data_IF_659767448285
#
_entry.id   IF_659767448285
#
_cell.length_a   1.000
_cell.length_b   1.000
_cell.length_c   1.000
_cell.angle_alpha   90.00
_cell.angle_beta   90.00
_cell.angle_gamma   90.00
#
_symmetry.space_group_name_H-M   'P 1'
#
loop_
_entity.id
_entity.type
_entity.pdbx_description
1 polymer ?
#
# COMPACT_ATOMS: atom_id res chain seq x y z
N UNK A 1 7.57 18.50 1.84
CA UNK A 1 7.32 16.56 2.16
C UNK A 1 8.21 16.26 0.87
N UNK A 2 9.32 15.55 1.48
CA UNK A 2 10.47 14.85 0.42
C UNK A 2 9.83 13.29 0.61
N UNK A 3 10.46 12.62 -0.90
CA UNK A 3 9.65 10.86 -0.94
C UNK A 3 11.20 10.65 -1.44
N UNK A 4 11.42 9.56 -0.11
CA UNK A 4 12.63 9.06 -0.17
C UNK A 4 12.76 7.21 -0.70
N UNK A 5 13.51 6.88 -1.69
CA UNK A 5 13.51 5.65 -1.13
C UNK A 5 14.26 5.11 0.24
N UNK A 6 13.64 3.88 1.03
CA UNK A 6 14.16 3.92 2.32
C UNK A 6 15.74 3.89 2.57
N UNK A 7 15.88 4.43 3.55
CA UNK A 7 17.18 4.63 3.83
C UNK A 7 17.42 3.82 5.25
N UNK A 8 18.73 3.19 5.97
CA UNK A 8 18.90 2.59 6.75
C UNK A 8 18.12 2.98 8.03
N UNK A 9 18.61 4.44 8.26
CA UNK A 9 17.92 5.17 9.57
C UNK A 9 16.43 4.95 9.62
N UNK A 10 15.74 4.95 8.42
CA UNK A 10 14.25 5.35 8.37
C UNK A 10 13.81 4.19 8.98
N UNK A 11 14.10 3.09 9.32
CA UNK A 11 13.78 1.27 9.43
C UNK A 11 12.75 1.59 11.00
N UNK A 12 13.75 2.15 12.12
CA UNK A 12 12.68 2.13 13.13
C UNK A 12 11.66 2.88 12.87
N UNK A 13 11.64 3.95 12.58
CA UNK A 13 10.15 4.83 12.49
C UNK A 13 9.54 4.09 10.90
N UNK A 14 9.74 3.14 10.57
CA UNK A 14 8.72 2.22 9.42
C UNK A 14 8.45 1.20 10.31
N UNK A 15 8.83 0.38 11.11
CA UNK A 15 8.65 -0.82 12.17
C UNK A 15 7.77 0.69 12.93
N UNK A 16 7.57 0.94 13.54
CA UNK A 16 6.34 1.70 14.49
C UNK A 16 5.23 1.57 13.96
N UNK A 17 5.19 2.73 12.30
CA UNK A 17 4.45 2.52 11.67
C UNK A 17 3.51 1.61 11.37
N UNK A 18 4.06 0.63 10.94
CA UNK A 18 4.05 -1.07 9.99
C UNK A 18 3.24 -1.79 11.21
N UNK A 19 3.94 -1.89 12.82
CA UNK A 19 3.17 -2.32 13.83
C UNK A 19 2.07 -1.75 14.03
N UNK A 20 1.80 -0.46 14.29
CA UNK A 20 0.48 0.27 14.65
C UNK A 20 -0.57 0.07 13.37
N UNK A 21 -0.17 0.23 12.40
CA UNK A 21 -0.91 0.48 11.38
C UNK A 21 -2.43 -0.90 10.70
N UNK A 22 -1.09 -2.05 11.07
CA UNK A 22 -1.54 -3.56 10.61
C UNK A 22 -1.56 -4.47 11.47
N UNK A 23 -3.05 -4.59 11.83
CA UNK A 23 -2.83 -6.09 13.16
C UNK A 23 -2.21 -7.27 12.28
N UNK A 24 -1.97 -8.11 13.53
CA UNK A 24 -0.87 -9.43 13.56
C UNK A 24 -1.24 -9.83 12.05
N UNK A 25 -1.92 -10.33 12.05
CA UNK A 25 -3.13 -11.13 11.32
C UNK A 25 -2.75 -10.90 10.09
N UNK A 26 -2.82 -9.86 9.84
CA UNK A 26 -2.62 -8.56 8.27
C UNK A 26 -1.50 -8.45 8.05
N UNK A 27 -0.12 -8.74 8.64
CA UNK A 27 0.81 -8.59 8.44
C UNK A 27 1.78 -9.66 8.31
N UNK A 28 2.76 -9.20 7.28
CA UNK A 28 4.08 -10.16 7.44
C UNK A 28 4.75 -9.64 8.67
N UNK A 29 5.56 -10.68 9.17
CA UNK A 29 6.52 -10.63 10.01
C UNK A 29 7.63 -9.47 9.61
N UNK A 30 7.70 -8.54 10.52
CA UNK A 30 8.21 -7.04 10.13
C UNK A 30 10.06 -7.97 9.68
N UNK A 31 10.44 -8.33 10.31
CA UNK A 31 12.12 -9.25 9.82
C UNK A 31 11.60 -9.52 8.23
N UNK A 32 10.81 -10.52 7.78
CA UNK A 32 10.59 -10.98 6.11
C UNK A 32 10.30 -9.72 5.78
N UNK A 33 9.93 -8.60 5.80
CA UNK A 33 9.21 -7.73 5.27
C UNK A 33 10.91 -6.88 5.11
N UNK A 34 11.52 -6.35 5.72
CA UNK A 34 12.96 -5.82 5.83
C UNK A 34 14.08 -6.59 5.06
N UNK A 35 13.71 -8.13 4.96
CA UNK A 35 14.94 -9.17 4.42
C UNK A 35 14.31 -8.85 2.97
N UNK A 36 13.02 -9.14 2.30
CA UNK A 36 12.32 -8.73 1.16
C UNK A 36 13.31 -7.42 0.23
N UNK A 37 12.92 -6.13 1.52
CA UNK A 37 13.68 -5.32 0.96
C UNK A 37 15.30 -5.30 0.65
N UNK A 38 16.07 -5.52 1.68
CA UNK A 38 17.33 -6.07 1.16
C UNK A 38 17.48 -6.91 0.13
N UNK A 39 16.74 -7.59 -0.03
CA UNK A 39 17.33 -8.68 -1.66
C UNK A 39 16.32 -8.20 -2.76
N UNK A 40 15.78 -6.68 -2.68
CA UNK A 40 15.72 -6.50 -4.21
C UNK A 40 13.99 -6.68 -4.17
N UNK A 41 13.42 -7.57 -3.38
CA UNK A 41 12.34 -8.22 -3.84
C UNK A 41 10.79 -6.75 -3.84
N UNK A 42 11.59 -5.88 -3.11
CA UNK A 42 10.43 -4.98 -2.86
C UNK A 42 11.28 -3.78 -2.81
N UNK A 43 11.12 -2.44 -2.74
CA UNK A 43 10.97 -1.49 -2.49
C UNK A 43 10.32 -0.51 -1.53
N UNK A 44 10.44 0.34 -0.42
CA UNK A 44 9.92 1.37 0.25
C UNK A 44 10.15 2.62 0.19
N UNK A 45 9.20 3.14 -0.40
CA UNK A 45 8.66 4.92 -0.65
C UNK A 45 8.50 5.43 0.96
N UNK A 46 9.46 6.30 1.07
CA UNK A 46 9.06 6.96 2.29
C UNK A 46 8.66 8.34 2.27
N UNK A 47 7.73 9.03 3.55
CA UNK A 47 7.22 10.26 3.08
C UNK A 47 7.84 11.40 4.17
N UNK A 48 8.97 11.95 4.15
CA UNK A 48 8.92 12.82 4.86
C UNK A 48 9.10 14.32 5.01
N UNK A 49 9.23 14.59 6.60
CA UNK A 49 8.81 16.82 6.15
C UNK A 49 9.24 16.87 7.77
N UNK A 50 10.45 17.93 7.33
CA UNK A 50 10.92 18.27 8.69
C UNK A 50 11.55 17.38 9.23
N UNK A 51 12.31 16.39 8.81
CA UNK A 51 12.81 15.01 9.19
C UNK A 51 12.22 14.15 10.01
N UNK A 52 10.96 14.56 10.19
CA UNK A 52 9.97 12.68 10.36
C UNK A 52 9.74 12.48 9.39
N UNK A 53 9.66 11.00 9.80
CA UNK A 53 8.90 10.03 8.53
C UNK A 53 7.76 9.87 9.02
N UNK A 54 6.70 10.21 8.10
CA UNK A 54 5.30 10.33 8.27
C UNK A 54 4.44 9.48 7.55
N UNK A 55 4.95 8.62 6.85
CA UNK A 55 4.44 7.54 5.86
C UNK A 55 5.21 6.84 4.97
N UNK A 56 4.57 6.08 4.48
CA UNK A 56 5.55 5.15 3.79
C UNK A 56 4.75 4.08 2.62
N UNK A 57 5.12 3.43 1.59
CA UNK A 57 4.41 2.75 0.75
C UNK A 57 5.45 1.55 0.67
N UNK A 58 4.98 0.00 0.78
CA UNK A 58 5.70 -0.64 0.18
C UNK A 58 5.03 -1.37 -1.28
N UNK A 59 6.18 -1.48 -2.00
CA UNK A 59 5.99 -1.59 -3.61
C UNK A 59 6.72 -2.69 -3.83
N UNK A 60 5.94 -3.70 -4.99
CA UNK A 60 6.56 -5.13 -5.52
C UNK A 60 6.23 -4.75 -6.82
N UNK A 61 7.49 -4.37 -7.53
CA UNK A 61 7.39 -4.18 -9.17
C UNK A 61 7.71 -5.95 -10.03
N UNK A 62 6.82 -5.91 -10.50
CA UNK A 62 6.42 -6.85 -11.69
C UNK A 62 5.77 -7.60 -13.15
N UNK A 63 7.01 -7.22 -14.09
CA UNK A 63 6.53 -7.26 -15.07
C UNK A 63 6.19 -5.45 -15.63
N UNK A 64 5.08 -5.34 -15.96
CA UNK A 64 4.58 -3.96 -16.47
C UNK A 64 3.38 -3.56 -15.14
N UNK A 65 3.76 -4.05 -14.06
CA UNK A 65 2.81 -3.78 -12.57
C UNK A 65 3.72 -3.15 -11.49
N UNK A 66 3.48 -2.40 -10.69
CA UNK A 66 3.72 -2.43 -9.07
C UNK A 66 2.60 -2.91 -8.51
N UNK A 67 2.78 -3.71 -7.27
CA UNK A 67 1.99 -4.10 -6.08
C UNK A 67 2.25 -3.41 -5.11
N UNK A 68 0.96 -2.82 -4.25
CA UNK A 68 1.44 -2.01 -3.27
C UNK A 68 1.12 -2.86 -2.29
N UNK A 69 1.80 -3.57 -1.60
CA UNK A 69 1.47 -4.68 -0.33
C UNK A 69 1.31 -4.13 0.85
N UNK A 70 1.91 -2.99 1.33
CA UNK A 70 1.43 -1.63 2.13
C UNK A 70 1.51 -0.39 2.17
N UNK A 71 0.40 -0.03 2.54
CA UNK A 71 0.65 1.66 2.80
C UNK A 71 -0.15 2.37 4.17
N UNK A 72 0.84 2.96 4.69
CA UNK A 72 0.82 3.79 6.27
C UNK A 72 1.01 5.04 6.23
N UNK A 73 0.47 5.41 6.78
CA UNK A 73 0.25 6.99 7.42
C UNK A 73 0.35 7.00 9.19
N UNK A 74 1.25 7.28 9.87
CA UNK A 74 1.05 7.36 10.57
C UNK A 74 0.21 8.19 11.58
N UNK A 75 -0.37 7.63 12.40
CA UNK A 75 -1.60 8.19 13.61
C UNK A 75 -1.71 9.54 13.69
N UNK A 76 -0.46 9.86 13.87
CA UNK A 76 -0.30 11.15 14.24
C UNK A 76 -0.09 12.52 13.78
N UNK A 77 -0.67 12.28 12.18
CA UNK A 77 -1.01 13.52 11.01
C UNK A 77 -2.08 12.60 10.01
N UNK A 78 -2.59 11.79 10.93
CA UNK A 78 -3.93 11.85 9.65
C UNK A 78 -4.56 13.18 9.26
N UNK A 79 -4.76 12.54 7.94
CA UNK A 79 -6.19 13.68 7.05
C UNK A 79 -5.10 14.89 6.52
N UNK A 80 -3.73 14.56 6.46
CA UNK A 80 -2.46 15.64 5.86
C UNK A 80 -2.92 15.22 4.29
N UNK A 81 -3.45 14.49 3.63
CA UNK A 81 -3.35 13.73 2.15
C UNK A 81 -1.70 12.89 1.78
N UNK A 82 -1.31 12.75 2.99
CA UNK A 82 0.44 12.08 2.72
C UNK A 82 0.09 10.74 2.41
N UNK A 83 -1.14 9.98 2.31
CA UNK A 83 -1.46 8.87 1.86
C UNK A 83 -1.68 9.03 -0.04
N UNK A 84 -2.26 9.72 -0.21
CA UNK A 84 -2.15 10.48 -1.30
C UNK A 84 -1.07 10.50 -2.40
N UNK A 85 -0.63 11.69 -1.67
CA UNK A 85 0.60 12.04 -2.15
C UNK A 85 1.94 10.59 -2.01
N UNK A 86 1.77 9.61 -1.20
CA UNK A 86 2.70 8.38 -1.30
C UNK A 86 1.59 7.85 -3.11
N UNK A 87 0.88 7.71 -2.76
CA UNK A 87 0.33 7.13 -4.12
C UNK A 87 0.66 7.97 -5.62
N UNK A 88 0.62 9.13 -5.35
CA UNK A 88 0.44 9.80 -6.75
C UNK A 88 2.41 9.69 -6.84
N UNK A 89 3.43 9.81 -6.07
CA UNK A 89 4.59 9.92 -6.47
C UNK A 89 5.29 8.90 -6.67
N UNK A 90 4.37 7.08 -6.20
CA UNK A 90 5.12 6.10 -7.04
C UNK A 90 4.03 6.02 -8.08
N UNK A 91 3.20 6.25 -8.18
CA UNK A 91 3.05 6.51 -9.76
C UNK A 91 3.80 7.38 -10.84
N UNK A 92 4.49 8.15 -10.55
CA UNK A 92 5.47 8.59 -11.02
C UNK A 92 6.79 8.69 -11.20
N UNK A 93 6.62 7.61 -9.91
CA UNK A 93 8.47 6.69 -10.15
C UNK A 93 8.32 5.74 -11.03
N UNK A 94 7.20 4.78 -11.18
CA UNK A 94 6.93 4.05 -12.00
C UNK A 94 5.91 4.32 -12.92
N UNK A 95 6.37 5.24 -13.63
CA UNK A 95 5.57 5.79 -14.83
C UNK A 95 5.53 4.78 -15.94
N UNK A 96 4.21 4.57 -16.29
CA UNK A 96 4.21 3.10 -17.65
C UNK A 96 3.79 1.88 -17.06
N UNK A 97 3.91 1.49 -15.95
CA UNK A 97 3.32 0.84 -14.79
C UNK A 97 1.98 1.03 -14.63
N UNK A 98 1.30 -0.43 -14.51
CA UNK A 98 0.15 -0.47 -13.68
C UNK A 98 0.47 -0.54 -12.35
N UNK A 99 -0.37 0.33 -11.59
CA UNK A 99 -0.65 -0.16 -10.08
C UNK A 99 -1.25 -0.96 -9.98
N UNK A 100 -1.18 -1.97 -8.77
CA UNK A 100 -2.40 -2.77 -8.30
C UNK A 100 -1.76 -3.31 -6.74
N UNK A 101 -3.35 -3.30 -5.75
CA UNK A 101 -3.02 -3.29 -4.64
C UNK A 101 -4.74 -4.38 -4.65
N UNK A 102 -4.81 -4.86 -2.99
CA UNK A 102 -5.50 -5.74 -2.60
C UNK A 102 -6.34 -4.53 -1.52
N UNK A 103 -7.92 -4.74 -1.77
CA UNK A 103 -9.00 -4.36 -0.34
C UNK A 103 -9.48 -5.52 -0.18
N UNK A 104 -10.04 -5.26 1.42
CA UNK A 104 -10.84 -6.36 2.12
C UNK A 104 -12.33 -5.91 0.61
N UNK A 105 -12.97 -6.95 -0.03
CA UNK A 105 -14.53 -6.89 -0.29
C UNK A 105 -15.30 -6.28 0.72
N UNK A 106 -15.88 -5.63 0.12
CA UNK A 106 -17.35 -4.72 0.89
C UNK A 106 -18.16 -5.82 1.35
N UNK A 107 -18.93 -5.81 2.84
CA UNK A 107 -19.18 -7.08 3.46
C UNK A 107 -20.30 -5.87 4.24
N UNK A 108 -21.00 -6.24 4.26
CA UNK A 108 -22.68 -5.52 5.13
C UNK A 108 -22.54 -6.08 6.23
N UNK A 109 -21.86 -7.49 6.70
CA UNK A 109 -21.95 -8.22 7.63
C UNK A 109 -20.65 -7.75 8.40
N UNK A 110 -19.84 -7.36 7.76
CA UNK A 110 -18.28 -7.53 8.34
C UNK A 110 -18.47 -6.39 9.91
N UNK A 111 -17.72 -6.92 10.56
CA UNK A 111 -17.54 -6.01 12.14
C UNK A 111 -16.03 -4.33 11.76
N UNK A 112 -15.89 -4.89 10.94
CA UNK A 112 -14.80 -3.42 10.13
C UNK A 112 -15.82 -2.93 8.78
N UNK A 113 -16.88 -2.84 8.69
CA UNK A 113 -17.40 -2.65 7.47
C UNK A 113 -17.43 -1.07 7.06
N UNK A 114 -17.54 -0.62 8.11
CA UNK A 114 -16.76 1.40 8.07
C UNK A 114 -15.49 1.22 6.96
N UNK A 115 -14.99 0.83 8.10
CA UNK A 115 -13.27 0.79 7.57
C UNK A 115 -12.83 0.26 5.75
N UNK A 116 -13.65 -0.45 5.32
CA UNK A 116 -13.89 -1.16 4.40
C UNK A 116 -14.02 -0.12 3.15
N UNK A 117 -15.42 0.28 3.49
CA UNK A 117 -16.02 1.48 2.67
C UNK A 117 -15.18 2.63 2.87
N UNK A 118 -14.42 3.07 3.55
CA UNK A 118 -13.71 4.42 3.97
C UNK A 118 -12.34 4.14 2.69
N UNK A 119 -11.84 2.97 3.04
CA UNK A 119 -10.79 2.40 2.39
C UNK A 119 -11.05 2.05 0.77
N UNK A 120 -11.97 2.00 0.21
CA UNK A 120 -12.20 1.30 -0.90
C UNK A 120 -12.37 2.75 -1.32
N UNK A 121 -13.30 3.78 -1.05
CA UNK A 121 -13.84 5.00 -1.46
C UNK A 121 -12.10 6.17 -1.13
N UNK A 122 -11.04 5.55 -0.73
CA UNK A 122 -9.97 6.86 -0.98
C UNK A 122 -9.00 6.20 -1.92
N UNK A 123 -9.29 5.12 -2.36
CA UNK A 123 -8.25 4.40 -3.64
C UNK A 123 -9.14 4.81 -4.88
N UNK A 124 -10.90 4.99 -4.71
CA UNK A 124 -11.27 5.49 -5.97
C UNK A 124 -10.65 7.00 -6.28
N UNK A 125 -11.02 7.87 -4.98
CA UNK A 125 -10.49 9.15 -5.38
C UNK A 125 -9.83 9.40 -5.66
N UNK A 126 -8.34 8.61 -5.29
CA UNK A 126 -7.17 8.57 -5.98
C UNK A 126 -6.69 8.04 -7.22
N UNK A 127 -7.79 7.50 -8.19
CA UNK A 127 -7.94 7.29 -8.92
C UNK A 127 -8.03 5.95 -9.76
N UNK A 128 -7.99 4.84 -8.76
CA UNK A 128 -7.96 3.62 -8.38
C UNK A 128 -9.49 2.91 -9.57
N UNK A 129 -9.40 2.12 -9.85
CA UNK A 129 -10.88 1.68 -10.61
C UNK A 129 -10.88 -0.22 -10.18
N UNK A 130 -12.07 -0.12 -9.37
CA UNK A 130 -11.90 -2.03 -9.29
C UNK A 130 -11.61 -2.65 -10.89
N UNK A 131 -11.11 -4.11 -10.66
CA UNK A 131 -10.76 -4.35 -11.74
C UNK A 131 -11.82 -5.46 -11.73
N UNK A 132 -12.74 -5.81 -11.29
CA UNK A 132 -13.96 -6.47 -10.97
C UNK A 132 -13.14 -8.16 -10.49
N UNK A 133 -12.38 -8.16 -9.76
CA UNK A 133 -11.96 -9.25 -10.10
C UNK A 133 -11.61 -9.59 -8.32
N UNK A 134 -11.52 -10.53 -7.78
CA UNK A 134 -11.57 -11.03 -6.30
C UNK A 134 -11.03 -12.37 -6.12
N UNK A 135 -10.11 -12.04 -5.23
CA UNK A 135 -9.42 -13.18 -4.67
C UNK A 135 -9.22 -13.48 -3.34
N UNK A 136 -8.83 -15.23 -3.05
CA UNK A 136 -8.80 -15.22 -1.49
C UNK A 136 -7.64 -14.46 -0.81
N UNK A 137 -7.55 -13.52 0.33
CA UNK A 137 -6.55 -13.10 0.64
C UNK A 137 -6.84 -13.52 2.66
N UNK A 138 -6.06 -13.06 3.08
CA UNK A 138 -5.53 -13.16 4.40
C UNK A 138 -6.93 -13.05 5.70
N UNK A 139 -7.57 -11.94 5.28
CA UNK A 139 -8.29 -11.57 6.19
C UNK A 139 -10.26 -11.84 5.24
N UNK A 140 -9.76 -13.14 4.05
CA UNK A 140 -11.19 -13.67 3.31
C UNK A 140 -10.87 -12.97 1.97
N UNK A 141 -12.41 -12.52 1.09
CA UNK A 141 -12.20 -12.11 0.13
C UNK A 141 -11.77 -10.63 -0.30
N UNK A 142 -10.63 -10.54 -1.04
CA UNK A 142 -10.34 -9.21 -1.74
C UNK A 142 -10.54 -8.64 -3.07
N UNK A 143 -11.00 -7.52 -3.07
CA UNK A 143 -10.74 -7.00 -4.34
C UNK A 143 -9.66 -6.31 -5.07
N UNK A 144 -9.71 -6.79 -6.30
CA UNK A 144 -8.40 -6.08 -6.75
C UNK A 144 -8.77 -4.77 -7.38
N UNK A 145 -8.07 -3.38 -6.93
CA UNK A 145 -7.82 -2.33 -7.53
C UNK A 145 -6.72 -1.89 -8.47
N UNK A 146 -7.11 -1.19 -9.40
CA UNK A 146 -5.91 -0.46 -10.36
C UNK A 146 -5.76 0.65 -11.23
N UNK A 147 -4.73 1.26 -10.61
CA UNK A 147 -4.37 2.29 -11.62
C UNK A 147 -3.73 2.41 -12.84
N UNK A 148 -4.08 3.22 -14.02
CA UNK A 148 -3.02 2.86 -14.82
C UNK A 148 -3.44 2.11 -15.93
N UNK A 149 -4.28 1.07 -15.62
CA UNK A 149 -4.85 0.14 -16.90
C UNK A 149 -5.42 -1.21 -16.03
N UNK A 150 -6.07 -1.68 -16.86
CA UNK A 150 -6.83 -3.21 -16.20
C UNK A 150 -5.70 -4.38 -16.33
N UNK A 151 -6.31 -4.83 -15.39
CA UNK A 151 -4.94 -6.22 -15.17
C UNK A 151 -6.05 -7.19 -15.22
N UNK A 152 -5.89 -8.56 -15.51
CA UNK A 152 -6.56 -9.76 -15.81
C UNK A 152 -5.81 -10.99 -14.61
N UNK A 153 -7.27 -11.83 -14.11
CA UNK A 153 -6.42 -12.17 -13.04
C UNK A 153 -4.98 -13.44 -13.49
N UNK A 154 -5.27 -13.47 -14.56
CA UNK A 154 -3.84 -14.30 -15.13
C UNK A 154 -2.26 -13.54 -14.59
N UNK A 155 -2.59 -12.13 -15.34
CA UNK A 155 -1.85 -11.29 -15.03
C UNK A 155 -1.36 -10.83 -13.40
N UNK A 156 -2.22 -10.99 -12.86
CA UNK A 156 -1.81 -11.23 -11.19
C UNK A 156 -1.19 -12.34 -10.44
N UNK A 157 -1.83 -13.39 -10.98
CA UNK A 157 -1.47 -14.31 -10.87
C UNK A 157 0.33 -14.54 -10.93
#
# INVERSE_FOLDING_TARGET
MEFTWIQPSQWPAVKEIYLEAFPKRERKPYGALKRSVQRGKATVLTAVEDGCLLGFAVLIPYQDMVMVDYLAVSSRIRSKGTGSQLLGEAGRRYAGKKIVLLIERLDDAAENRAQRIARRSFYLKNGFASADLFIDGASGEMEIMTYGGAVDREAYL
#
